data_IF_352912522137
#
_entry.id   IF_352912522137
#
_cell.length_a   1.000
_cell.length_b   1.000
_cell.length_c   1.000
_cell.angle_alpha   90.00
_cell.angle_beta   90.00
_cell.angle_gamma   90.00
#
_symmetry.space_group_name_H-M   'P 1'
#
loop_
_entity.id
_entity.type
_entity.pdbx_description
1 polymer ?
#
# COMPACT_ATOMS: atom_id res chain seq x y z
N UNK A 1 18.24 17.87 -11.79
CA UNK A 1 17.96 16.30 -11.57
C UNK A 1 16.71 16.01 -11.56
N UNK A 2 15.59 15.45 -12.59
CA UNK A 2 14.74 14.84 -12.44
C UNK A 2 13.65 14.04 -12.09
N UNK A 3 13.39 14.20 -10.50
CA UNK A 3 12.69 12.94 -9.69
C UNK A 3 11.57 13.07 -10.67
N UNK A 4 11.62 11.81 -12.02
CA UNK A 4 9.87 11.71 -12.04
C UNK A 4 9.82 10.72 -10.93
N UNK A 5 8.84 11.25 -10.26
CA UNK A 5 8.45 10.18 -9.19
C UNK A 5 6.99 10.21 -10.30
N UNK A 6 6.51 9.44 -10.91
CA UNK A 6 5.14 9.29 -11.41
C UNK A 6 4.60 8.79 -9.96
N UNK A 7 3.25 9.68 -9.75
CA UNK A 7 3.06 8.86 -7.98
C UNK A 7 2.17 7.53 -8.26
N UNK A 8 2.13 7.35 -7.15
CA UNK A 8 0.94 6.06 -6.92
C UNK A 8 -0.13 7.03 -6.55
N UNK A 9 -0.50 8.57 -6.38
CA UNK A 9 -1.27 9.06 -6.23
C UNK A 9 -2.45 9.46 -7.44
N UNK A 10 -2.31 9.11 -8.49
CA UNK A 10 -2.34 9.07 -10.13
C UNK A 10 -3.41 8.03 -10.37
N UNK A 11 -3.52 6.56 -9.37
CA UNK A 11 -4.82 5.93 -9.43
C UNK A 11 -5.74 5.44 -8.63
N UNK A 12 -7.22 5.51 -9.44
CA UNK A 12 -8.24 5.37 -8.71
C UNK A 12 -8.29 4.64 -7.21
N UNK A 13 -7.39 3.57 -7.15
CA UNK A 13 -7.19 2.55 -6.22
C UNK A 13 -6.49 3.54 -4.77
N UNK A 14 -5.32 4.60 -5.37
CA UNK A 14 -5.38 5.19 -4.00
C UNK A 14 -5.98 6.99 -3.61
N UNK A 15 -7.29 6.38 -4.19
CA UNK A 15 -8.40 7.93 -3.99
C UNK A 15 -8.95 7.79 -2.65
N UNK A 16 -8.59 6.73 -2.02
CA UNK A 16 -9.37 5.85 -1.09
C UNK A 16 -7.87 5.94 0.14
N UNK A 17 -8.35 7.12 1.02
CA UNK A 17 -7.64 7.84 2.33
C UNK A 17 -7.07 6.99 3.01
N UNK A 18 -7.71 6.26 3.57
CA UNK A 18 -6.90 4.75 3.74
C UNK A 18 -5.98 3.91 3.24
N UNK A 19 -6.21 3.51 2.00
CA UNK A 19 -4.89 3.13 1.13
C UNK A 19 -4.34 4.10 0.93
N UNK A 20 -4.40 5.13 1.12
CA UNK A 20 -3.22 6.78 1.14
C UNK A 20 -2.42 5.95 2.31
N UNK A 21 -3.10 6.11 3.70
CA UNK A 21 -2.40 5.88 5.01
C UNK A 21 -1.77 4.80 5.23
N UNK A 22 -2.08 3.16 4.42
CA UNK A 22 -1.40 1.99 4.47
C UNK A 22 -0.10 2.85 4.05
N UNK A 23 -0.15 3.08 2.27
CA UNK A 23 1.05 3.38 1.66
C UNK A 23 1.98 4.10 2.21
N UNK A 24 1.43 5.06 3.16
CA UNK A 24 2.38 6.11 3.32
C UNK A 24 3.24 5.50 5.02
N UNK A 25 2.28 5.07 5.54
CA UNK A 25 2.62 3.99 7.13
C UNK A 25 3.50 2.66 6.40
N UNK A 26 3.59 2.14 5.31
CA UNK A 26 4.60 1.24 4.61
C UNK A 26 5.79 1.63 4.27
N UNK A 27 5.62 2.67 3.17
CA UNK A 27 6.82 3.82 2.96
C UNK A 27 7.93 4.27 4.02
N UNK A 28 6.79 4.92 4.98
CA UNK A 28 7.59 5.48 6.53
C UNK A 28 8.67 4.50 7.38
N UNK A 29 7.86 3.17 7.33
CA UNK A 29 8.00 2.28 8.54
C UNK A 29 8.51 1.16 8.29
N UNK A 30 8.64 0.66 7.20
CA UNK A 30 8.81 -0.40 6.40
C UNK A 30 7.78 -1.70 6.58
N UNK A 31 8.22 -2.88 6.33
CA UNK A 31 7.56 -4.19 6.32
C UNK A 31 6.60 -4.34 7.24
N UNK A 32 5.54 -4.42 7.92
CA UNK A 32 4.42 -4.44 8.57
C UNK A 32 3.39 -5.25 8.94
N UNK A 33 3.17 -6.14 9.85
CA UNK A 33 1.38 -7.22 10.02
C UNK A 33 0.38 -6.00 9.98
N UNK A 34 -0.73 -6.91 9.68
CA UNK A 34 -1.97 -6.47 9.57
C UNK A 34 -2.16 -5.69 10.84
N UNK A 35 -1.72 -6.25 12.24
CA UNK A 35 -2.33 -5.85 13.80
C UNK A 35 -1.64 -4.31 13.43
N UNK A 36 -0.11 -4.27 13.29
CA UNK A 36 0.68 -2.80 13.41
C UNK A 36 -0.02 -1.89 12.89
N UNK A 37 -0.68 -2.19 11.22
CA UNK A 37 -1.17 -1.58 10.32
C UNK A 37 -2.51 -1.06 10.80
N UNK A 38 -3.12 -1.81 11.47
CA UNK A 38 -4.83 -1.37 11.92
C UNK A 38 -4.59 -0.98 13.38
N UNK A 39 -3.66 -1.09 14.17
CA UNK A 39 -3.39 -0.22 14.97
C UNK A 39 -3.01 1.50 15.23
N UNK A 40 -1.50 1.55 14.17
CA UNK A 40 -1.40 2.90 13.17
C UNK A 40 -3.20 3.25 12.73
N UNK A 41 -3.79 2.43 11.75
CA UNK A 41 -4.57 3.45 10.78
C UNK A 41 -5.61 3.83 11.67
N UNK A 42 -6.07 2.62 12.29
CA UNK A 42 -7.45 3.01 13.79
C UNK A 42 -8.98 2.56 13.11
N UNK A 43 -8.11 1.86 11.88
CA UNK A 43 -9.86 1.49 11.49
C UNK A 43 -9.83 -0.20 11.80
N UNK A 44 -11.04 -0.71 11.96
CA UNK A 44 -11.25 -2.41 12.07
C UNK A 44 -10.66 -2.95 11.27
N UNK A 45 -10.09 -4.17 11.78
CA UNK A 45 -9.28 -5.14 11.22
C UNK A 45 -9.99 -5.66 10.14
N UNK A 46 -10.87 -5.89 9.45
CA UNK A 46 -11.33 -6.41 8.40
C UNK A 46 -11.02 -5.65 7.30
N UNK A 47 -11.00 -4.37 7.51
CA UNK A 47 -11.42 -2.95 6.75
C UNK A 47 -9.85 -3.04 5.82
N UNK A 48 -9.03 -2.69 7.21
CA UNK A 48 -8.03 -2.78 7.09
C UNK A 48 -7.50 -4.13 6.05
N UNK A 49 -7.66 -5.21 6.30
CA UNK A 49 -7.23 -6.67 6.04
C UNK A 49 -8.12 -6.56 4.22
N UNK A 50 -9.48 -5.96 4.37
CA UNK A 50 -10.05 -6.13 2.54
C UNK A 50 -8.86 -4.92 1.79
N UNK A 51 -8.58 -3.68 2.31
CA UNK A 51 -7.62 -2.83 1.86
C UNK A 51 -6.24 -3.24 1.37
N UNK A 52 -5.55 -4.10 1.96
CA UNK A 52 -4.58 -4.95 1.61
C UNK A 52 -4.95 -6.03 0.86
N UNK A 53 -5.47 -6.70 0.69
CA UNK A 53 -5.82 -7.75 0.07
C UNK A 53 -5.76 -6.81 -1.63
N UNK A 54 -6.50 -6.13 -1.54
CA UNK A 54 -6.97 -4.75 -2.59
C UNK A 54 -5.72 -4.42 -3.53
N UNK A 55 -4.98 -3.47 -2.21
CA UNK A 55 -4.01 -3.33 -2.73
C UNK A 55 -2.70 -4.38 -3.30
N UNK A 56 -2.74 -5.93 -2.59
CA UNK A 56 -2.39 -6.56 -3.42
C UNK A 56 -2.43 -7.07 -4.38
N UNK A 57 -3.51 -7.48 -4.74
CA UNK A 57 -3.91 -7.86 -5.93
C UNK A 57 -3.85 -6.70 -6.80
N UNK A 58 -3.88 -5.39 -6.94
CA UNK A 58 -3.04 -4.71 -8.23
C UNK A 58 -1.67 -4.71 -7.83
N UNK A 59 -1.04 -5.37 -7.24
CA UNK A 59 0.65 -5.15 -7.24
C UNK A 59 1.42 -4.12 -6.37
N UNK A 60 0.08 -3.51 -5.57
CA UNK A 60 0.85 -2.49 -5.22
C UNK A 60 1.72 -2.87 -3.82
N UNK A 61 1.33 -3.57 -2.72
CA UNK A 61 1.73 -4.50 -1.86
C UNK A 61 2.21 -5.91 -2.56
N UNK A 62 2.97 -6.04 -1.48
CA UNK A 62 3.37 -7.39 -1.59
C UNK A 62 3.36 -8.52 -0.08
N UNK A 63 2.99 -9.65 0.21
CA UNK A 63 2.88 -10.17 1.93
C UNK A 63 4.22 -11.44 1.95
N UNK A 64 4.16 -11.31 3.30
CA UNK A 64 5.73 -12.30 3.33
C UNK A 64 4.91 -13.14 4.69
N UNK A 65 4.91 -14.64 4.78
CA UNK A 65 4.34 -15.19 6.24
C UNK A 65 5.92 -15.22 7.06
N UNK A 66 5.56 -15.27 8.06
CA UNK A 66 6.76 -15.50 9.16
C UNK A 66 6.25 -15.98 10.25
N UNK A 67 6.58 -17.30 10.62
CA UNK A 67 5.71 -17.70 11.62
C UNK A 67 3.98 -18.04 11.41
N UNK A 68 3.10 -17.24 12.40
CA UNK A 68 2.13 -17.00 12.44
C UNK A 68 1.25 -15.65 12.04
N UNK A 69 2.45 -15.00 11.60
CA UNK A 69 2.24 -13.65 11.26
C UNK A 69 2.47 -13.21 9.74
N UNK A 70 1.38 -12.37 9.18
CA UNK A 70 1.35 -11.84 7.35
C UNK A 70 2.00 -10.03 7.74
N UNK A 71 3.47 -10.43 6.96
CA UNK A 71 4.12 -8.83 6.60
C UNK A 71 3.77 -8.53 5.47
N UNK A 72 3.39 -7.20 5.43
CA UNK A 72 3.17 -6.72 4.75
C UNK A 72 4.23 -5.58 3.94
N UNK A 73 4.49 -4.95 2.27
CA UNK A 73 5.39 -3.96 2.15
C UNK A 73 5.24 -3.92 0.86
N UNK A 74 5.74 -2.48 0.39
CA UNK A 74 5.70 -2.16 -0.71
C UNK A 74 6.13 -2.98 -2.02
N UNK A 75 5.94 -3.06 -2.97
CA UNK A 75 6.20 -3.72 -3.77
C UNK A 75 6.67 -3.23 -5.16
N UNK A 76 5.96 -1.92 -5.46
CA UNK A 76 5.95 -1.36 -6.72
C UNK A 76 5.55 -0.09 -6.14
N UNK A 77 6.26 0.60 -6.75
CA UNK A 77 5.90 2.54 -6.96
C UNK A 77 5.12 3.08 -7.91
N UNK A 78 4.65 2.19 -8.97
CA UNK A 78 3.72 2.27 -9.95
C UNK A 78 3.26 0.62 -10.08
N UNK A 79 1.90 0.32 -10.20
CA UNK A 79 1.68 -0.62 -10.56
C UNK A 79 2.00 -1.12 -12.20
N UNK A 80 2.72 -1.92 -13.32
CA UNK A 80 2.81 -2.00 -14.39
C UNK A 80 1.82 -1.86 -15.26
N UNK A 81 1.41 -0.68 -15.80
CA UNK A 81 0.40 -0.14 -16.60
C UNK A 81 -0.65 1.14 -16.02
N UNK A 82 0.33 1.43 -15.46
CA UNK A 82 -0.15 2.97 -15.05
C UNK A 82 0.80 4.05 -15.56
N UNK A 83 -0.25 4.90 -16.98
CA UNK A 83 0.34 6.11 -17.82
C UNK A 83 0.33 6.82 -16.93
N UNK A 84 1.45 7.64 -16.93
CA UNK A 84 1.69 8.35 -15.99
C UNK A 84 1.32 9.92 -17.07
N UNK A 85 0.28 9.88 -16.74
CA UNK A 85 -0.47 11.65 -17.18
C UNK A 85 -0.27 12.26 -16.68
N UNK A 86 1.35 13.04 -17.00
CA UNK A 86 1.90 13.98 -16.74
C UNK A 86 1.23 15.16 -18.22
N UNK A 87 0.64 16.36 -17.12
CA UNK A 87 0.11 17.45 -18.74
C UNK A 87 1.25 18.46 -18.16
#
# INVERSE_FOLDING_TARGET
>A
MSLNICCPFALPQMADPSRRKIYEYLTLYGEKTVNEITQFIKLRQPTVSYHLQQMKKEGILTSRKQGREVYYRIKAQCPEGGECFAK
#
